data_IF_011657563335
#
_entry.id   IF_011657563335
#
_cell.length_a   1.000
_cell.length_b   1.000
_cell.length_c   1.000
_cell.angle_alpha   90.00
_cell.angle_beta   90.00
_cell.angle_gamma   90.00
#
_symmetry.space_group_name_H-M   'P 1'
#
loop_
_entity.id
_entity.type
_entity.pdbx_description
1 polymer ?
#
# COMPACT_ATOMS: atom_id res chain seq x y z
N UNK A 1 11.60 -9.54 14.39
CA UNK A 1 10.33 -9.67 13.63
C UNK A 1 9.99 -9.75 12.38
N UNK A 2 9.41 -11.03 12.25
CA UNK A 2 8.93 -11.79 11.25
C UNK A 2 7.53 -11.40 10.52
N UNK A 3 7.58 -10.82 9.35
CA UNK A 3 6.36 -9.99 8.61
C UNK A 3 6.55 -11.31 7.53
N UNK A 4 5.07 -11.68 7.91
CA UNK A 4 4.24 -12.54 6.80
C UNK A 4 3.46 -11.74 5.75
N UNK A 5 3.33 -11.70 4.42
CA UNK A 5 2.12 -11.37 3.59
C UNK A 5 2.07 -12.04 2.70
N UNK A 6 0.61 -11.96 2.54
CA UNK A 6 0.78 -12.98 1.35
C UNK A 6 0.61 -11.98 0.00
N UNK A 7 0.80 -12.56 -1.56
CA UNK A 7 1.21 -11.50 -2.62
C UNK A 7 -0.14 -10.27 -2.48
N UNK A 8 -1.39 -10.84 -2.05
CA UNK A 8 -2.73 -10.16 -2.06
C UNK A 8 -2.37 -8.62 -1.19
N UNK A 9 -2.05 -9.21 -0.18
CA UNK A 9 -1.92 -8.50 1.22
C UNK A 9 -0.61 -7.29 1.03
N UNK A 10 0.24 -7.71 0.38
CA UNK A 10 1.75 -7.48 -0.01
C UNK A 10 1.54 -5.88 -1.19
N UNK A 11 0.35 -6.14 -2.07
CA UNK A 11 -0.62 -5.48 -2.85
C UNK A 11 -0.98 -4.51 -2.19
N UNK A 12 -1.91 -4.62 -1.28
CA UNK A 12 -2.59 -3.70 -0.84
C UNK A 12 -1.86 -2.50 -0.10
N UNK A 13 -1.13 -3.38 0.72
CA UNK A 13 0.29 -2.31 1.55
C UNK A 13 0.92 -1.63 0.59
N UNK A 14 1.66 -2.06 -0.84
CA UNK A 14 2.07 -1.29 -1.50
C UNK A 14 1.52 0.26 -2.12
N UNK A 15 0.15 -0.72 -2.23
CA UNK A 15 -0.67 0.50 -2.89
C UNK A 15 -1.15 1.71 -1.89
N UNK A 16 -0.98 1.46 -1.02
CA UNK A 16 -1.40 2.84 -0.17
C UNK A 16 0.00 3.39 0.34
N UNK A 17 1.16 2.50 0.09
CA UNK A 17 2.27 3.25 0.29
C UNK A 17 2.20 4.25 -0.74
N UNK A 18 2.20 3.94 -2.14
CA UNK A 18 2.31 4.35 -3.32
C UNK A 18 1.42 5.71 -3.18
N UNK A 19 -0.01 5.53 -3.03
CA UNK A 19 -0.82 6.55 -2.90
C UNK A 19 -0.57 8.16 -2.41
N UNK A 20 -0.02 7.45 -0.89
CA UNK A 20 0.29 8.20 -0.15
C UNK A 20 1.17 9.21 -0.63
N UNK A 21 1.99 9.02 -1.14
CA UNK A 21 3.06 9.55 -2.23
C UNK A 21 2.95 10.28 -3.62
N UNK A 22 2.54 9.48 -4.44
CA UNK A 22 1.95 10.11 -5.43
C UNK A 22 0.67 10.21 -5.56
N UNK A 23 -0.28 10.28 -4.13
CA UNK A 23 -1.81 11.43 -4.70
C UNK A 23 -2.04 11.53 -3.47
N UNK A 24 -1.31 12.63 -2.32
CA UNK A 24 -2.12 12.23 -1.42
C UNK A 24 -2.91 13.00 -0.66
N UNK A 25 -3.46 13.65 -1.80
CA UNK A 25 -4.89 14.28 -1.72
C UNK A 25 -6.06 13.55 -1.96
N UNK A 26 -5.23 12.15 -2.32
CA UNK A 26 -6.74 11.08 -2.11
C UNK A 26 -6.70 10.22 -1.39
N UNK A 27 -5.73 10.18 -0.41
CA UNK A 27 -5.43 9.37 0.56
C UNK A 27 -5.79 9.95 1.93
N UNK A 28 -6.73 9.10 2.97
CA UNK A 28 -6.45 8.02 2.81
C UNK A 28 -7.62 7.17 1.65
N UNK A 29 -7.76 5.68 1.44
CA UNK A 29 -8.13 5.25 0.43
C UNK A 29 -9.59 4.15 0.95
N UNK A 30 -10.43 4.98 0.23
CA UNK A 30 -11.69 3.79 0.15
C UNK A 30 -11.67 2.69 -0.35
N UNK A 31 -12.89 1.70 0.45
CA UNK A 31 -12.24 0.03 -0.63
C UNK A 31 -12.66 0.34 -2.39
N UNK A 32 -13.17 0.82 -2.70
CA UNK A 32 -12.90 1.07 -4.03
C UNK A 32 -11.60 2.09 -4.79
N UNK A 33 -11.30 2.86 -4.24
CA UNK A 33 -9.94 3.09 -4.54
C UNK A 33 -8.97 2.22 -4.33
N UNK A 34 -9.05 1.39 -2.85
CA UNK A 34 -7.66 0.32 -2.94
C UNK A 34 -8.45 -0.53 -4.21
N UNK A 35 -9.46 -1.42 -4.25
CA UNK A 35 -9.64 -2.40 -5.48
C UNK A 35 -8.99 -1.97 -6.54
N UNK A 36 -9.16 -0.74 -7.49
CA UNK A 36 -8.76 0.20 -8.09
C UNK A 36 -7.36 -0.01 -8.19
N UNK A 37 -6.93 0.60 -7.25
CA UNK A 37 -5.26 0.34 -7.27
C UNK A 37 -4.53 -1.13 -7.17
N UNK A 38 -4.99 -2.00 -6.61
CA UNK A 38 -4.85 -3.26 -6.56
C UNK A 38 -4.91 -3.73 -8.27
N UNK A 39 -5.68 -3.22 -8.82
CA UNK A 39 -6.03 -4.04 -9.96
C UNK A 39 -5.64 -2.98 -11.33
N UNK A 40 -4.48 -2.22 -11.07
CA UNK A 40 -4.28 -1.16 -11.56
C UNK A 40 -2.81 -1.93 -12.83
N UNK A 41 -3.47 -1.60 -13.99
CA UNK A 41 -2.42 -2.66 -15.50
C UNK A 41 -0.83 -1.80 -15.20
N UNK A 42 -0.40 -0.72 -14.50
CA UNK A 42 0.69 -0.46 -14.60
C UNK A 42 1.36 -0.32 -13.33
N UNK A 43 2.79 0.04 -13.63
CA UNK A 43 3.33 -0.11 -12.38
C UNK A 43 2.93 -1.31 -11.00
N UNK A 44 2.19 -2.52 -11.53
CA UNK A 44 2.40 -3.63 -10.62
C UNK A 44 2.76 -5.08 -11.59
N UNK A 45 3.14 -6.20 -10.45
CA UNK A 45 3.63 -7.31 -10.77
C UNK A 45 3.53 -8.34 -10.26
N UNK A 46 2.62 -9.29 -10.53
CA UNK A 46 1.77 -9.38 -11.56
C UNK A 46 0.36 -8.53 -11.87
N UNK A 47 -0.12 -8.17 -12.97
CA UNK A 47 -1.87 -7.62 -12.93
C UNK A 47 -2.67 -8.70 -12.33
N UNK A 48 -3.30 -8.01 -11.50
CA UNK A 48 -4.60 -8.97 -10.14
C UNK A 48 -5.55 -8.24 -10.59
N UNK A 49 -6.71 -9.62 -10.60
CA UNK A 49 -8.09 -8.92 -10.55
C UNK A 49 -8.88 -9.21 -9.68
N UNK A 50 -8.47 -8.46 -8.39
CA UNK A 50 -9.52 -8.97 -6.96
C UNK A 50 -10.73 -7.94 -7.27
N UNK A 51 -11.64 -9.21 -6.46
CA UNK A 51 -13.07 -8.44 -6.79
C UNK A 51 -13.31 -7.94 -4.89
N UNK A 52 -14.32 -7.03 -5.10
CA UNK A 52 -14.63 -6.13 -4.03
C UNK A 52 -14.50 -6.91 -2.59
N UNK A 53 -15.09 -8.16 -2.69
CA UNK A 53 -15.41 -9.27 -1.68
C UNK A 53 -13.77 -9.31 -0.85
N UNK A 54 -13.17 -10.04 -1.83
CA UNK A 54 -11.47 -10.45 -1.70
C UNK A 54 -10.84 -9.56 -0.86
N UNK A 55 -10.77 -7.82 -1.37
CA UNK A 55 -10.25 -6.53 -0.98
C UNK A 55 -10.37 -6.50 0.49
N UNK A 56 -12.09 -5.85 0.52
CA UNK A 56 -12.97 -6.34 1.78
C UNK A 56 -12.43 -7.11 3.32
N UNK A 57 -11.68 -8.30 3.19
CA UNK A 57 -11.70 -9.45 3.66
C UNK A 57 -10.29 -9.13 4.24
N UNK A 58 -9.79 -8.73 2.99
CA UNK A 58 -7.83 -8.42 3.48
C UNK A 58 -7.88 -7.33 3.90
N UNK A 59 -8.32 -6.52 4.01
CA UNK A 59 -8.21 -4.93 4.81
C UNK A 59 -8.63 -5.14 5.77
N UNK A 60 -9.85 -6.24 6.40
CA UNK A 60 -10.28 -6.61 7.65
C UNK A 60 -8.90 -7.14 8.48
N UNK A 61 -8.78 -8.14 7.66
CA UNK A 61 -7.56 -9.00 8.27
C UNK A 61 -6.30 -7.69 8.90
N UNK A 62 -5.72 -7.19 7.48
CA UNK A 62 -4.85 -6.21 7.87
C UNK A 62 -5.02 -5.73 8.98
N UNK A 63 -6.22 -4.42 9.27
CA UNK A 63 -6.26 -3.64 10.54
C UNK A 63 -6.42 -4.71 11.50
N UNK A 64 -6.95 -5.91 11.62
CA UNK A 64 -6.25 -6.81 12.78
C UNK A 64 -4.75 -7.53 13.28
N UNK A 65 -4.02 -7.34 11.88
CA UNK A 65 -2.45 -7.52 12.48
C UNK A 65 -1.99 -5.81 12.75
N UNK A 66 -2.50 -4.59 12.55
CA UNK A 66 -2.09 -3.66 13.02
C UNK A 66 -1.26 -3.02 11.58
N UNK A 67 -1.26 -3.51 10.56
CA UNK A 67 -0.60 -2.91 9.52
C UNK A 67 -1.52 -1.68 8.46
N UNK A 68 -2.86 -1.44 8.85
CA UNK A 68 -3.73 -0.58 8.49
C UNK A 68 -4.57 -0.12 9.54
N UNK A 69 -5.27 1.23 9.56
CA UNK A 69 -5.62 1.63 10.15
C UNK A 69 -7.20 2.16 9.58
N UNK A 70 -8.78 2.00 10.09
CA UNK A 70 -9.86 2.41 9.62
C UNK A 70 -9.43 4.24 9.97
N UNK A 71 -10.36 4.92 8.72
CA UNK A 71 -10.26 6.59 9.10
C UNK A 71 -11.75 6.00 8.72
N UNK A 72 -12.50 7.14 9.58
CA UNK A 72 -13.80 7.58 9.63
C UNK A 72 -13.80 9.36 9.87
N UNK A 73 -14.36 10.73 8.91
CA UNK A 73 -14.03 11.75 8.67
C UNK A 73 -15.27 11.85 9.57
N UNK A 74 -15.82 12.91 9.97
CA UNK A 74 -16.45 14.02 10.26
C UNK A 74 -18.01 14.68 8.92
N UNK A 75 -18.66 13.82 8.90
CA UNK A 75 -19.09 13.66 7.73
C UNK A 75 -19.34 13.08 6.25
N UNK A 76 -18.37 12.09 6.86
CA UNK A 76 -17.90 11.18 5.42
C UNK A 76 -18.56 9.90 5.71
N UNK A 77 -19.27 9.19 4.80
CA UNK A 77 -20.03 7.96 5.67
C UNK A 77 -18.87 6.76 5.25
N UNK A 78 -18.05 7.04 4.29
CA UNK A 78 -17.39 5.89 3.84
C UNK A 78 -15.97 5.68 4.48
N UNK A 79 -16.19 4.56 5.18
CA UNK A 79 -14.67 4.17 5.56
C UNK A 79 -13.21 3.74 5.01
N UNK A 80 -12.24 4.43 5.14
CA UNK A 80 -11.25 5.26 4.56
C UNK A 80 -10.12 3.98 5.06
N UNK A 81 -8.86 3.95 4.26
CA UNK A 81 -7.76 2.81 5.07
C UNK A 81 -6.21 3.86 5.33
N UNK A 82 -5.40 3.79 5.95
CA UNK A 82 -4.24 4.57 6.06
C UNK A 82 -3.37 3.02 6.19
N UNK A 83 -2.02 3.58 5.90
CA UNK A 83 -1.01 2.25 6.26
C UNK A 83 -0.51 2.57 7.75
N UNK A 84 -0.28 1.42 8.23
CA UNK A 84 0.58 1.57 9.61
C UNK A 84 1.85 1.22 9.86
N UNK A 85 2.40 0.18 8.34
CA UNK A 85 3.09 -0.87 8.03
C UNK A 85 4.42 0.19 8.60
N UNK A 86 4.69 1.68 8.00
CA UNK A 86 6.19 2.44 8.56
C UNK A 86 5.66 3.40 8.73
N UNK A 87 6.45 4.35 9.35
CA UNK A 87 6.49 5.70 9.55
C UNK A 87 4.74 6.39 10.56
N UNK A 88 3.82 5.68 10.85
CA UNK A 88 3.12 5.55 11.90
C UNK A 88 4.03 6.48 13.10
N UNK A 89 2.59 7.13 14.19
CA UNK A 89 2.71 7.82 14.72
C UNK A 89 3.60 6.42 16.25
N UNK A 90 2.97 5.47 16.30
CA UNK A 90 3.36 4.75 17.52
C UNK A 90 3.78 3.46 16.91
N UNK A 91 4.16 3.47 15.73
CA UNK A 91 4.99 2.22 15.15
C UNK A 91 6.68 2.64 14.99
N UNK A 92 6.94 1.12 15.00
CA UNK A 92 8.72 0.88 15.29
C UNK A 92 9.23 0.85 14.26
N UNK A 93 8.54 0.75 12.94
CA UNK A 93 9.30 0.66 11.77
C UNK A 93 9.36 2.39 10.82
N UNK A 94 10.79 2.81 10.95
CA UNK A 94 10.43 4.38 10.43
C UNK A 94 11.37 4.29 9.07
N UNK A 95 11.16 4.73 7.97
CA UNK A 95 11.90 4.44 6.52
C UNK A 95 12.15 6.28 6.20
N UNK A 96 13.13 6.65 5.77
CA UNK A 96 13.03 7.33 4.95
C UNK A 96 12.22 7.34 3.68
N UNK A 97 12.52 8.20 3.00
CA UNK A 97 11.33 8.81 1.82
C UNK A 97 12.26 7.80 0.53
N UNK A 98 13.55 7.84 0.19
CA UNK A 98 14.25 6.64 -0.35
C UNK A 98 13.72 5.52 -0.17
N UNK A 99 13.98 5.13 1.02
CA UNK A 99 13.60 3.31 1.62
C UNK A 99 12.28 3.49 1.20
N UNK A 100 11.29 4.27 1.48
CA UNK A 100 9.71 3.87 1.61
C UNK A 100 9.76 3.82 -0.10
N UNK A 101 9.99 4.26 -0.95
CA UNK A 101 10.16 4.05 -2.37
C UNK A 101 10.61 3.00 -3.04
N UNK A 102 11.85 2.60 -2.43
CA UNK A 102 12.39 0.90 -2.61
C UNK A 102 11.18 -0.04 -2.22
N UNK A 103 11.05 -0.01 -1.16
CA UNK A 103 10.11 -0.96 -0.66
C UNK A 103 8.46 -1.22 -1.17
N UNK A 104 8.15 0.00 -1.81
CA UNK A 104 6.82 0.43 -2.10
C UNK A 104 7.16 -0.44 -3.28
N UNK A 105 7.82 -0.30 -4.21
CA UNK A 105 8.26 -0.79 -5.44
C UNK A 105 8.37 -2.10 -5.66
N UNK A 106 9.42 -2.87 -4.31
CA UNK A 106 9.38 -4.61 -4.11
C UNK A 106 8.02 -4.49 -3.97
N UNK A 107 7.32 -4.24 -3.46
CA UNK A 107 5.82 -4.89 -2.89
C UNK A 107 5.00 -5.03 -3.85
N UNK A 108 5.05 -3.88 -4.87
CA UNK A 108 4.15 -4.35 -5.84
C UNK A 108 4.74 -4.61 -7.04
N UNK A 109 5.79 -4.95 -7.22
CA UNK A 109 6.61 -5.56 -8.62
C UNK A 109 7.29 -6.70 -8.28
N UNK A 110 7.57 -6.87 -7.01
CA UNK A 110 8.47 -8.36 -6.27
C UNK A 110 10.00 -7.88 -6.29
N UNK A 111 10.83 -8.93 -6.48
CA UNK A 111 12.18 -9.44 -6.77
C UNK A 111 12.78 -8.22 -7.97
N UNK A 112 13.54 -7.84 -7.94
CA UNK A 112 14.46 -6.62 -9.48
C UNK A 112 15.59 -6.58 -8.87
N UNK A 113 16.82 -6.46 -9.83
CA UNK A 113 18.15 -5.70 -9.89
C UNK A 113 18.16 -4.76 -9.40
N UNK A 114 19.31 -4.10 -8.97
CA UNK A 114 19.50 -2.74 -8.36
C UNK A 114 19.36 -1.90 -9.23
N UNK A 115 19.31 -1.63 -10.66
CA UNK A 115 19.17 -1.34 -11.78
C UNK A 115 17.57 -0.96 -11.54
N UNK A 116 17.02 -1.88 -12.28
CA UNK A 116 15.18 -1.60 -12.38
C UNK A 116 15.05 -1.33 -11.14
N UNK A 117 15.31 -1.65 -9.70
CA UNK A 117 14.98 -0.92 -8.45
C UNK A 117 14.80 0.65 -8.40
N UNK A 118 16.19 0.78 -8.71
CA UNK A 118 16.56 2.52 -8.90
C UNK A 118 15.49 3.25 -9.73
N UNK A 119 15.64 2.91 -10.91
CA UNK A 119 14.75 3.19 -11.97
C UNK A 119 13.19 3.34 -12.21
N UNK A 120 13.11 1.98 -10.92
CA UNK A 120 11.23 2.22 -10.80
C UNK A 120 10.84 3.02 -9.75
N UNK A 121 12.04 3.29 -8.58
CA UNK A 121 11.30 3.82 -7.59
C UNK A 121 11.52 5.21 -7.85
N UNK A 122 11.96 5.86 -8.93
CA UNK A 122 12.38 7.58 -9.15
C UNK A 122 11.10 8.10 -9.09
N UNK A 123 10.21 7.73 -9.79
CA UNK A 123 9.12 8.36 -9.39
C UNK A 123 8.24 8.66 -8.18
N UNK A 124 9.10 8.07 -7.37
CA UNK A 124 8.48 8.39 -5.70
C UNK A 124 9.86 9.19 -4.97
N UNK A 125 10.72 8.91 -5.46
CA UNK A 125 11.76 9.45 -4.60
C UNK A 125 13.18 9.58 -5.60
N UNK A 126 13.77 10.03 -6.03
CA UNK A 126 15.04 10.54 -6.71
C UNK A 126 16.09 10.64 -6.05
#
# INVERSE_FOLDING_TARGET
MKILLSPAEARIIGCLLEKQVTTPEQYPLSLNAVVSACNQKTNREPVMSLSDAEVQDLLDTLVKRHFLRNVSGFGNRVTKYEQRFCNSEFGNLKLSSGEMALITTLLLRGAQTPGELRMRAARMHE
#
